data_IF_739249272566
#
_entry.id   IF_739249272566
#
_cell.length_a   1.000
_cell.length_b   1.000
_cell.length_c   1.000
_cell.angle_alpha   90.00
_cell.angle_beta   90.00
_cell.angle_gamma   90.00
#
_symmetry.space_group_name_H-M   'P 1'
#
loop_
_entity.id
_entity.type
_entity.pdbx_description
1 polymer ?
#
# COMPACT_ATOMS: atom_id res chain seq x y z
N UNK A 1 -2.75 26.58 -29.27
CA UNK A 1 -2.30 25.37 -29.32
C UNK A 1 -2.88 24.54 -27.70
N UNK A 2 -4.13 23.76 -28.35
CA UNK A 2 -4.78 23.47 -26.66
C UNK A 2 -3.79 22.54 -25.77
N UNK A 3 -3.35 23.04 -24.76
CA UNK A 3 -3.03 22.08 -23.53
C UNK A 3 -4.23 20.89 -23.26
N UNK A 4 -3.39 19.78 -23.30
CA UNK A 4 -4.32 18.57 -22.94
C UNK A 4 -3.62 18.43 -21.76
N UNK A 5 -4.72 18.93 -20.59
CA UNK A 5 -4.72 18.62 -19.58
C UNK A 5 -5.09 16.90 -19.24
N UNK A 6 -4.54 15.81 -18.82
CA UNK A 6 -5.26 14.93 -18.24
C UNK A 6 -5.40 14.73 -16.44
N UNK A 7 -6.46 14.78 -16.65
CA UNK A 7 -6.69 14.58 -14.55
C UNK A 7 -6.60 12.98 -14.71
N UNK A 8 -6.10 13.18 -13.81
CA UNK A 8 -5.72 11.50 -13.14
C UNK A 8 -6.38 11.70 -11.55
N UNK A 9 -7.55 10.87 -11.66
CA UNK A 9 -8.14 10.88 -10.12
C UNK A 9 -7.29 9.64 -9.57
N UNK A 10 -6.19 10.59 -8.27
CA UNK A 10 -5.66 9.85 -7.29
C UNK A 10 -6.27 10.48 -5.90
N UNK A 11 -7.33 9.91 -5.34
CA UNK A 11 -7.85 10.48 -4.09
C UNK A 11 -6.83 10.10 -3.01
N UNK A 12 -6.84 11.32 -2.46
CA UNK A 12 -5.95 11.05 -0.59
C UNK A 12 -6.45 9.92 0.14
N UNK A 13 -5.98 9.66 0.96
CA UNK A 13 -6.19 8.42 2.11
C UNK A 13 -7.38 9.55 2.99
N UNK A 14 -8.22 9.35 3.28
CA UNK A 14 -9.11 9.61 4.37
C UNK A 14 -8.42 9.06 5.91
N UNK A 15 -8.28 8.13 5.84
CA UNK A 15 -6.98 7.48 7.01
C UNK A 15 -5.84 6.87 6.56
N UNK A 16 -4.70 6.54 7.35
CA UNK A 16 -3.95 5.88 7.57
C UNK A 16 -3.41 5.14 8.86
N UNK A 17 -3.28 3.98 9.25
CA UNK A 17 -2.90 3.16 10.23
C UNK A 17 -1.98 2.12 10.11
N UNK A 18 -1.59 1.35 10.93
CA UNK A 18 -0.98 0.20 10.85
C UNK A 18 -1.64 -1.05 11.58
N UNK A 19 -1.41 -2.14 10.81
CA UNK A 19 -2.13 -3.25 11.37
C UNK A 19 -1.11 -4.19 11.31
N UNK A 20 -1.17 -5.54 12.25
CA UNK A 20 -0.51 -6.73 12.41
C UNK A 20 -1.77 -7.75 11.84
N UNK A 21 -1.45 -8.00 10.38
CA UNK A 21 -2.28 -9.20 9.83
C UNK A 21 -1.33 -9.97 9.43
N UNK A 22 -2.40 -11.36 9.65
CA UNK A 22 -1.28 -12.91 8.64
C UNK A 22 -1.39 -12.36 7.07
N UNK A 23 -0.22 -12.28 6.87
CA UNK A 23 0.26 -12.72 5.22
C UNK A 23 0.63 -13.36 4.37
N UNK A 24 -0.35 -13.91 3.40
CA UNK A 24 -0.13 -15.62 3.16
C UNK A 24 0.45 -15.74 2.12
N UNK A 25 1.44 -14.34 1.91
CA UNK A 25 2.74 -14.39 0.60
C UNK A 25 3.96 -14.83 1.91
N UNK A 26 3.96 -14.04 3.40
CA UNK A 26 4.80 -14.78 4.17
C UNK A 26 4.94 -15.39 5.02
N UNK A 27 3.67 -16.05 5.11
CA UNK A 27 2.69 -17.37 6.34
C UNK A 27 3.11 -16.92 7.26
N UNK A 28 3.13 -15.57 7.81
CA UNK A 28 3.41 -14.76 9.40
C UNK A 28 2.54 -13.93 9.50
N UNK A 29 2.29 -13.46 10.82
CA UNK A 29 1.63 -12.14 11.02
C UNK A 29 3.11 -11.33 10.67
N UNK A 30 2.39 -10.26 10.19
CA UNK A 30 3.26 -8.82 9.52
C UNK A 30 2.33 -7.59 10.08
N UNK A 31 3.27 -6.56 10.41
CA UNK A 31 2.80 -5.10 10.48
C UNK A 31 2.59 -4.67 8.49
N UNK A 32 1.10 -4.14 8.54
CA UNK A 32 0.75 -3.26 7.35
C UNK A 32 0.63 -2.28 7.47
N UNK A 33 0.80 -1.87 6.07
CA UNK A 33 0.45 0.01 6.16
C UNK A 33 -0.91 -0.12 5.41
N UNK A 34 -1.52 0.43 6.26
CA UNK A 34 -3.52 0.28 5.54
C UNK A 34 -3.57 1.76 5.39
N UNK A 35 -4.37 1.82 4.34
CA UNK A 35 -4.96 3.57 3.65
C UNK A 35 -6.48 2.82 3.58
N UNK A 36 -7.69 3.94 3.68
CA UNK A 36 -8.70 3.90 3.91
C UNK A 36 -8.76 5.17 2.74
N UNK A 37 -9.88 4.79 1.92
CA UNK A 37 -10.52 6.01 1.15
C UNK A 37 -11.84 5.80 0.81
N UNK A 38 -12.54 6.98 0.56
CA UNK A 38 -14.07 7.56 0.99
C UNK A 38 -15.06 6.74 0.06
N UNK A 39 -14.52 6.12 -0.88
CA UNK A 39 -15.18 5.61 -2.27
C UNK A 39 -14.34 4.16 -2.68
N UNK A 40 -13.09 3.62 -1.81
CA UNK A 40 -12.47 2.90 -2.49
C UNK A 40 -12.36 1.57 -1.44
N UNK A 41 -12.46 0.23 -1.45
CA UNK A 41 -12.03 -0.89 -0.23
C UNK A 41 -10.28 -0.26 -0.11
N UNK A 42 -9.93 -0.62 1.46
CA UNK A 42 -9.07 -0.34 2.20
C UNK A 42 -7.64 -1.31 0.89
N UNK A 43 -6.86 -0.18 1.34
CA UNK A 43 -5.47 -0.54 0.43
C UNK A 43 -4.24 -1.26 1.52
N UNK A 44 -3.93 -2.29 1.72
CA UNK A 44 -3.03 -2.85 2.26
C UNK A 44 -1.84 -3.13 1.49
N UNK A 45 -0.70 -2.83 2.33
CA UNK A 45 0.48 -2.95 2.28
C UNK A 45 1.58 -3.81 3.01
N UNK A 46 1.60 -5.06 2.92
CA UNK A 46 2.99 -5.75 3.99
C UNK A 46 4.22 -5.12 4.17
N UNK A 47 4.65 -4.84 4.94
CA UNK A 47 5.88 -4.08 5.27
C UNK A 47 6.72 -5.69 5.15
N UNK A 48 6.57 -6.55 4.79
CA UNK A 48 7.75 -7.57 4.95
C UNK A 48 8.06 -8.26 3.41
N UNK A 49 7.32 -8.45 2.45
CA UNK A 49 7.13 -9.01 1.14
C UNK A 49 7.12 -8.18 0.29
N UNK A 50 5.92 -6.71 0.45
CA UNK A 50 5.62 -5.79 -0.33
C UNK A 50 4.42 -6.11 -1.22
N UNK A 51 3.88 -7.26 -0.94
CA UNK A 51 2.27 -7.42 -1.57
C UNK A 51 1.29 -6.64 -1.12
N UNK A 52 0.30 -6.43 -1.90
CA UNK A 52 -0.53 -5.26 -1.76
C UNK A 52 -2.34 -5.81 -1.81
N UNK A 53 -2.80 -5.67 -0.99
CA UNK A 53 -4.36 -6.36 -1.14
C UNK A 53 -5.06 -4.88 -1.12
N UNK A 54 -6.39 -5.05 -1.92
CA UNK A 54 -7.37 -4.17 -2.32
C UNK A 54 -8.55 -5.06 -2.01
N UNK A 55 -9.50 -4.30 -0.81
CA UNK A 55 -10.52 -5.34 -0.01
C UNK A 55 -10.30 -6.39 -0.25
N UNK A 56 -9.18 -6.98 0.22
CA UNK A 56 -9.28 -8.69 0.62
C UNK A 56 -8.24 -9.00 -0.51
N UNK A 57 -8.66 -8.46 -1.78
CA UNK A 57 -7.84 -9.41 -2.64
C UNK A 57 -6.44 -9.10 -3.19
N UNK A 58 -5.48 -9.56 -3.11
CA UNK A 58 -3.98 -9.49 -4.01
C UNK A 58 -4.43 -8.34 -5.10
N UNK A 59 -3.65 -7.02 -5.26
CA UNK A 59 -3.48 -6.29 -6.38
C UNK A 59 -2.57 -7.11 -7.11
N UNK A 60 -2.83 -6.74 -8.17
CA UNK A 60 -1.67 -7.46 -9.67
C UNK A 60 -0.31 -6.40 -9.00
N UNK A 61 0.61 -7.72 -9.64
CA UNK A 61 2.35 -7.69 -9.20
C UNK A 61 2.20 -6.47 -10.49
N UNK A 62 3.31 -4.92 -10.16
CA UNK A 62 3.45 -4.01 -11.05
C UNK A 62 4.55 -5.13 -12.12
N UNK A 63 4.47 -5.00 -13.26
CA UNK A 63 5.41 -5.50 -14.36
C UNK A 63 6.69 -4.67 -14.39
N UNK A 64 7.62 -4.29 -12.97
CA UNK A 64 8.73 -3.11 -12.64
C UNK A 64 9.62 -3.92 -12.28
N UNK A 65 11.00 -4.00 -12.66
CA UNK A 65 11.90 -4.70 -12.19
C UNK A 65 12.22 -4.13 -10.53
N UNK A 66 12.41 -4.68 -9.31
CA UNK A 66 12.53 -4.91 -8.16
C UNK A 66 11.62 -3.95 -7.07
N UNK A 67 9.76 -4.25 -7.96
CA UNK A 67 8.84 -3.54 -7.22
C UNK A 67 8.61 -4.30 -5.86
N UNK A 68 8.71 -5.20 -5.11
CA UNK A 68 8.90 -5.78 -4.03
C UNK A 68 9.77 -5.02 -3.23
N UNK A 69 10.96 -4.23 -3.42
CA UNK A 69 11.87 -3.99 -2.69
C UNK A 69 11.95 -2.03 -2.29
N UNK A 70 10.57 -1.70 -3.77
CA UNK A 70 10.26 -0.51 -3.54
C UNK A 70 8.85 -0.13 -2.61
N UNK A 71 7.95 -1.58 -2.79
CA UNK A 71 6.87 -1.48 -1.94
C UNK A 71 6.92 -1.44 -0.72
N UNK A 72 8.06 -2.32 -0.72
CA UNK A 72 8.63 -2.97 1.17
C UNK A 72 9.18 -1.39 1.49
N UNK A 73 10.05 -0.66 0.71
CA UNK A 73 10.82 1.01 1.92
C UNK A 73 9.51 1.63 1.54
N UNK A 74 8.69 2.11 0.82
CA UNK A 74 7.46 2.29 0.83
C UNK A 74 6.58 2.65 2.05
N UNK A 75 5.94 0.89 2.23
CA UNK A 75 5.58 0.88 3.28
C UNK A 75 5.89 1.11 4.75
N UNK A 76 7.19 0.94 4.82
CA UNK A 76 8.42 1.26 5.82
C UNK A 76 8.70 2.67 6.16
N UNK A 77 8.47 3.63 5.25
CA UNK A 77 8.52 4.97 5.17
C UNK A 77 7.64 5.23 5.91
N UNK A 78 6.25 5.07 5.37
CA UNK A 78 4.80 5.29 5.75
C UNK A 78 4.60 4.72 6.83
N UNK A 79 4.84 3.72 7.75
CA UNK A 79 4.89 2.84 9.43
C UNK A 79 5.39 3.78 9.66
N UNK A 80 6.89 4.30 9.84
CA UNK A 80 7.96 5.40 10.63
C UNK A 80 7.24 6.68 10.27
N UNK A 81 6.63 7.19 8.89
CA UNK A 81 5.58 8.14 9.15
C UNK A 81 4.47 8.61 10.39
N UNK A 82 3.87 7.65 10.64
CA UNK A 82 2.73 7.59 11.54
C UNK A 82 3.02 7.14 12.96
N UNK A 83 4.96 6.62 13.41
CA UNK A 83 5.06 6.61 14.54
C UNK A 83 5.44 5.34 14.73
N UNK A 84 5.35 3.94 13.82
CA UNK A 84 5.54 2.73 13.40
C UNK A 84 6.84 2.25 13.22
N UNK A 85 7.50 1.68 14.31
CA UNK A 85 8.73 1.17 13.50
C UNK A 85 8.34 -0.51 12.84
N UNK A 86 8.60 -0.64 11.47
CA UNK A 86 8.42 -1.89 10.77
C UNK A 86 8.92 -2.93 11.31
#
# INVERSE_FOLDING_TARGET
MAENFVHIHAPEPVEECCQVNFCPTCERPRRMFVRYFEWYGATITCAGCGEEWQDGYQSERPLMRGWRKQNIQCAIRNLDRIGVKA
#
